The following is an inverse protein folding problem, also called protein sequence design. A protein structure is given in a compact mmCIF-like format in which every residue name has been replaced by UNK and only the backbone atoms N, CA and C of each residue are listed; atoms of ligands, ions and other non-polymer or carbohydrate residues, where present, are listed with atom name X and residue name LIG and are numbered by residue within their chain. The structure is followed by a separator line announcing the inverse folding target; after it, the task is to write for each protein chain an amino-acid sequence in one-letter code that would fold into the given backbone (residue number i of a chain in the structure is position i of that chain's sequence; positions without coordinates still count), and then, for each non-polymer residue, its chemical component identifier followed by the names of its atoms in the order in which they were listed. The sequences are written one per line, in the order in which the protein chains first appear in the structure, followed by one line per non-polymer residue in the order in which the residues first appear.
data_IF_490689962617
#
_entry.id   IF_490689962617
#
_cell.length_a   1.000
_cell.length_b   1.000
_cell.length_c   1.000
_cell.angle_alpha   90.00
_cell.angle_beta   90.00
_cell.angle_gamma   90.00
#
_symmetry.space_group_name_H-M   'P 1'
#
loop_
_entity.id
_entity.type
_entity.pdbx_description
1 polymer ?
#
# COMPACT_ATOMS: atom_id res chain seq x y z
N UNK A 1 -2.12 8.62 20.58
CA UNK A 1 -1.93 7.62 20.26
C UNK A 1 -2.99 6.74 19.70
N UNK A 2 -2.81 6.12 18.37
CA UNK A 2 -4.27 5.51 17.76
C UNK A 2 -4.41 3.98 17.98
N UNK A 3 -4.89 3.36 18.76
CA UNK A 3 -5.18 2.05 19.62
C UNK A 3 -5.39 1.19 18.20
N UNK A 4 -5.30 0.12 18.47
CA UNK A 4 -5.71 -1.35 17.73
C UNK A 4 -7.26 -1.06 17.75
N UNK A 5 -8.06 -1.45 16.63
CA UNK A 5 -9.76 -1.27 17.09
C UNK A 5 -10.44 -1.98 16.02
N UNK A 6 -11.41 -2.65 16.56
CA UNK A 6 -11.87 -3.84 15.51
C UNK A 6 -11.63 -5.02 15.60
N UNK A 7 -11.49 -5.75 14.18
CA UNK A 7 -10.51 -6.41 13.66
C UNK A 7 -9.62 -6.97 14.01
N UNK A 8 -8.46 -5.42 14.16
CA UNK A 8 -7.01 -5.88 14.26
C UNK A 8 -7.37 -6.48 16.14
N UNK A 9 -7.73 -6.22 16.81
CA UNK A 9 -7.81 -6.47 18.05
C UNK A 9 -7.85 -7.66 18.27
N UNK A 10 -8.99 -9.00 17.68
CA UNK A 10 -9.41 -9.73 17.42
C UNK A 10 -8.33 -10.62 16.47
N UNK A 11 -7.31 -10.51 16.30
CA UNK A 11 -6.39 -10.98 15.77
C UNK A 11 -6.13 -11.03 13.93
N UNK A 12 -7.52 -10.15 13.39
CA UNK A 12 -7.33 -10.65 12.13
C UNK A 12 -6.14 -9.19 11.72
N UNK A 13 -5.78 -10.14 10.49
CA UNK A 13 -4.69 -9.46 9.64
C UNK A 13 -5.79 -8.55 8.57
N UNK A 14 -5.99 -7.42 8.35
CA UNK A 14 -6.84 -6.88 6.96
C UNK A 14 -5.42 -5.98 6.42
N UNK A 15 -5.49 -6.09 4.95
CA UNK A 15 -5.34 -5.53 3.49
C UNK A 15 -6.28 -4.59 3.25
N UNK A 16 -5.85 -3.20 3.73
CA UNK A 16 -6.74 -2.18 2.60
C UNK A 16 -6.85 -2.43 1.65
N UNK A 17 -8.43 -1.96 1.39
CA UNK A 17 -9.12 -2.65 0.06
C UNK A 17 -8.46 -1.86 -1.08
N UNK A 18 -8.12 -0.81 -0.74
CA UNK A 18 -7.96 0.49 -1.69
C UNK A 18 -6.82 -0.24 -2.39
N UNK A 19 -5.36 -0.86 -1.50
CA UNK A 19 -4.19 -1.39 -2.02
C UNK A 19 -4.71 -2.39 -2.85
N UNK A 20 -4.99 -3.69 -2.05
CA UNK A 20 -5.83 -4.70 -2.51
C UNK A 20 -6.28 -4.68 -4.01
N UNK A 21 -6.92 -3.69 -4.32
CA UNK A 21 -7.95 -3.53 -5.38
C UNK A 21 -6.93 -2.43 -6.73
N UNK A 22 -6.14 -1.95 -6.55
CA UNK A 22 -5.10 -1.10 -7.18
C UNK A 22 -4.76 -1.61 -8.40
N UNK A 23 -4.97 -2.75 -8.72
CA UNK A 23 -4.65 -3.50 -9.55
C UNK A 23 -4.74 -3.08 -10.94
N UNK A 24 -6.61 -2.54 -10.99
CA UNK A 24 -7.22 -1.76 -12.36
C UNK A 24 -6.67 -0.80 -12.72
N UNK A 25 -6.38 0.61 -11.34
CA UNK A 25 -5.89 1.60 -11.30
C UNK A 25 -4.34 1.90 -12.22
N UNK A 26 -3.75 0.78 -11.92
CA UNK A 26 -2.28 0.76 -12.56
C UNK A 26 -2.21 -0.04 -13.60
N UNK A 27 -3.43 -0.79 -14.19
CA UNK A 27 -3.35 -0.85 -15.69
C UNK A 27 -3.98 0.15 -16.61
N UNK A 28 -4.80 1.01 -15.86
CA UNK A 28 -5.61 2.00 -16.71
C UNK A 28 -4.46 3.52 -16.92
N UNK A 29 -3.49 3.57 -15.87
CA UNK A 29 -2.31 4.07 -15.94
C UNK A 29 -1.28 3.82 -16.61
N UNK A 30 -1.10 2.54 -17.14
CA UNK A 30 0.17 1.80 -18.19
C UNK A 30 -0.94 2.07 -19.32
N UNK A 31 -2.23 1.94 -19.78
CA UNK A 31 -2.62 2.41 -21.25
C UNK A 31 -2.49 3.95 -21.43
N UNK A 32 -2.12 5.15 -20.49
CA UNK A 32 -2.10 5.99 -20.72
C UNK A 32 -0.66 6.04 -21.47
N UNK A 33 0.34 5.54 -21.22
CA UNK A 33 1.88 5.50 -21.69
C UNK A 33 1.45 4.49 -22.72
N UNK A 34 1.08 4.11 -23.45
CA UNK A 34 0.63 2.73 -24.39
C UNK A 34 0.81 1.00 -23.35
N UNK A 35 -0.14 0.48 -23.65
CA UNK A 35 -0.13 -0.85 -22.61
C UNK A 35 0.96 -1.64 -22.86
N UNK A 36 1.42 -1.54 -21.73
CA UNK A 36 2.57 -3.01 -21.95
C UNK A 36 2.39 -3.96 -20.68
N UNK A 37 2.18 -5.37 -20.74
CA UNK A 37 1.47 -6.18 -20.09
C UNK A 37 2.66 -6.33 -19.13
N UNK A 38 4.02 -6.46 -19.57
CA UNK A 38 4.88 -6.93 -18.40
C UNK A 38 5.19 -6.12 -18.09
N UNK A 39 5.22 -4.20 -18.03
CA UNK A 39 5.07 -3.04 -17.15
C UNK A 39 4.20 -3.00 -15.92
N UNK A 40 2.46 -3.59 -16.94
CA UNK A 40 1.38 -3.31 -15.65
C UNK A 40 1.77 -4.57 -15.04
N UNK A 41 1.85 -5.46 -14.99
CA UNK A 41 2.35 -6.85 -14.10
C UNK A 41 3.22 -6.78 -12.76
N UNK A 42 4.44 -6.12 -13.79
CA UNK A 42 5.58 -5.42 -12.48
C UNK A 42 5.25 -4.56 -11.51
N UNK A 43 4.39 -3.38 -11.97
CA UNK A 43 3.78 -2.43 -11.61
C UNK A 43 2.34 -3.12 -10.46
N UNK A 44 1.47 -4.18 -10.44
CA UNK A 44 1.09 -4.95 -9.82
C UNK A 44 1.34 -5.66 -9.08
N UNK A 45 2.81 -6.22 -9.12
CA UNK A 45 3.33 -6.93 -8.28
C UNK A 45 3.80 -6.47 -6.64
N UNK A 46 3.87 -5.35 -7.03
CA UNK A 46 4.45 -4.25 -6.08
C UNK A 46 3.62 -3.90 -5.19
N UNK A 47 2.12 -4.59 -5.95
CA UNK A 47 1.09 -4.69 -4.23
C UNK A 47 1.45 -5.12 -3.33
N UNK A 48 2.05 -6.33 -3.21
CA UNK A 48 2.89 -7.29 -2.48
C UNK A 48 3.85 -6.43 -1.14
N UNK A 49 4.64 -6.04 -1.76
CA UNK A 49 5.29 -5.24 -1.28
C UNK A 49 5.16 -4.25 -0.31
N UNK A 50 3.90 -3.11 -1.09
CA UNK A 50 3.60 -2.18 -0.58
C UNK A 50 2.68 -2.76 0.77
N UNK A 51 1.89 -3.97 0.63
CA UNK A 51 1.45 -4.66 2.03
C UNK A 51 2.54 -4.72 2.79
N UNK A 52 3.38 -5.39 2.59
CA UNK A 52 4.13 -5.77 3.66
C UNK A 52 4.57 -4.73 4.54
N UNK A 53 5.38 -4.18 3.65
CA UNK A 53 5.68 -2.60 4.62
C UNK A 53 4.83 -2.00 5.47
N UNK A 54 3.29 -1.72 5.25
CA UNK A 54 2.56 -1.14 5.57
C UNK A 54 2.11 -2.23 6.87
N UNK A 55 2.24 -3.52 6.65
CA UNK A 55 2.13 -4.40 7.84
C UNK A 55 3.29 -4.15 9.03
N UNK A 56 4.24 -4.69 8.19
CA UNK A 56 5.81 -3.88 9.22
C UNK A 56 5.59 -2.50 10.22
N UNK A 57 5.68 -1.50 9.18
CA UNK A 57 4.87 -0.46 10.04
C UNK A 57 4.13 -0.39 10.92
N UNK A 58 2.65 -0.61 10.52
CA UNK A 58 1.43 -1.27 11.61
C UNK A 58 1.84 -1.68 12.77
N UNK A 59 2.72 -2.97 12.70
CA UNK A 59 3.12 -4.04 14.00
C UNK A 59 3.90 -2.71 14.95
N UNK A 60 5.11 -2.45 14.05
CA UNK A 60 6.67 -1.55 15.44
C UNK A 60 5.58 -0.38 15.52
N UNK A 61 4.98 0.19 14.74
CA UNK A 61 4.25 1.73 15.75
C UNK A 61 3.08 1.48 16.74
N UNK A 62 2.20 -0.03 16.46
CA UNK A 62 1.29 -0.34 16.95
C UNK A 62 0.02 0.44 16.49
N UNK A 63 0.17 0.57 15.18
CA UNK A 63 -1.01 1.13 14.36
C UNK A 63 -1.89 0.38 13.62
N UNK A 64 -3.43 0.38 12.86
CA UNK A 64 -3.60 0.05 12.02
C UNK A 64 -3.04 -0.77 10.16
N UNK A 65 -2.88 -1.37 10.04
CA UNK A 65 -2.73 -1.27 8.44
C UNK A 65 -2.89 -0.58 7.23
N UNK A 66 -4.75 -0.34 7.86
CA UNK A 66 -5.40 1.30 7.24
C UNK A 66 -4.57 2.50 7.22
N UNK A 67 -4.12 2.93 8.95
CA UNK A 67 -3.50 4.03 9.20
C UNK A 67 -2.23 4.33 8.37
N UNK A 68 -1.38 3.27 8.24
CA UNK A 68 -0.31 3.06 7.56
C UNK A 68 -0.36 3.25 6.19
N UNK A 69 -1.13 2.88 5.83
CA UNK A 69 -0.96 2.91 3.92
C UNK A 69 -1.55 3.95 3.67
N UNK A 70 -2.77 5.13 4.56
CA UNK A 70 -3.09 6.21 4.44
C UNK A 70 -2.42 7.13 4.48
N UNK A 71 -1.15 7.03 5.50
CA UNK A 71 -0.19 7.95 5.64
C UNK A 71 1.28 7.63 4.60
N UNK A 72 1.28 6.89 3.56
CA UNK A 72 2.14 6.33 2.56
C UNK A 72 1.98 7.22 1.17
N UNK A 73 0.30 7.48 1.83
CA UNK A 73 -0.53 7.77 0.37
C UNK A 73 -0.60 9.41 0.38
N UNK A 74 -1.10 10.04 1.58
CA UNK A 74 -0.69 11.01 2.11
C UNK A 74 0.96 11.90 1.97
N UNK A 75 1.60 11.13 2.17
CA UNK A 75 3.01 11.50 1.64
C UNK A 75 3.82 11.66 0.50
N UNK A 76 3.15 10.24 -0.05
CA UNK A 76 3.23 10.76 -1.53
C UNK A 76 2.77 11.91 -2.51
N UNK A 77 1.77 12.16 -1.98
CA UNK A 77 1.10 13.40 -2.21
C UNK A 77 1.41 15.06 -1.88
N UNK A 78 1.48 14.79 -0.67
CA UNK A 78 2.63 15.93 -0.44
C UNK A 78 4.02 16.22 -1.15
N UNK A 79 4.04 15.35 -2.51
CA UNK A 79 5.58 15.55 -2.71
C UNK A 79 6.70 15.02 -1.77
N UNK A 80 6.74 14.74 -0.59
CA UNK A 80 7.17 13.82 0.09
C UNK A 80 7.94 12.31 -0.27
N UNK A 81 9.06 12.51 -1.35
CA UNK A 81 9.37 11.43 -2.25
C UNK A 81 10.40 10.77 -1.40
N UNK A 82 10.17 10.22 -0.04
CA UNK A 82 11.55 9.79 0.43
C UNK A 82 10.49 8.48 1.25
N UNK A 83 9.41 8.24 0.60
CA UNK A 83 9.19 6.92 0.60
C UNK A 83 10.52 6.07 -0.31
N UNK A 84 10.99 5.25 0.46
CA UNK A 84 11.83 4.17 -0.23
C UNK A 84 10.84 3.28 -0.68
N UNK A 85 11.08 3.74 -1.93
CA UNK A 85 10.52 1.90 -2.32
C UNK A 85 10.72 0.96 -1.19
N UNK A 86 9.84 0.45 -0.66
CA UNK A 86 9.84 -0.66 0.06
C UNK A 86 10.72 -1.54 -1.08
N UNK A 87 12.37 -1.29 -0.83
CA UNK A 87 13.02 -1.94 -1.64
C UNK A 87 13.71 -2.89 -0.54
N UNK A 88 12.98 -4.23 -0.86
CA UNK A 88 14.47 -4.87 0.24
C UNK A 88 15.10 -5.37 -0.97
#
# INVERSE_FOLDING_TARGET
MCKKTGIVKIGILYAPDFLVNAGGAIQAADELEGFNKKRATHNVERIYDNLLGAFEIAKSENITPYKTADRFVNERVAGGAKIKTIRL
#
